data_IF_805356073811
#
_entry.id   IF_805356073811
#
_cell.length_a   1.000
_cell.length_b   1.000
_cell.length_c   1.000
_cell.angle_alpha   90.00
_cell.angle_beta   90.00
_cell.angle_gamma   90.00
#
_symmetry.space_group_name_H-M   'P 1'
#
loop_
_entity.id
_entity.type
_entity.pdbx_description
1 polymer ?
#
# COMPACT_ATOMS: atom_id res chain seq x y z
N UNK A 1 11.94 9.26 26.95
CA UNK A 1 13.07 8.66 25.98
C UNK A 1 13.23 8.65 24.82
N UNK A 2 12.37 8.22 24.20
CA UNK A 2 12.62 7.93 22.79
C UNK A 2 11.73 9.30 22.21
N UNK A 3 10.83 9.72 23.02
CA UNK A 3 9.96 11.03 22.05
C UNK A 3 11.01 11.55 22.51
N UNK A 4 11.80 12.52 22.84
CA UNK A 4 12.84 12.99 22.86
C UNK A 4 14.04 13.19 21.67
N UNK A 5 14.93 11.89 21.64
CA UNK A 5 15.50 11.40 20.72
C UNK A 5 14.46 11.84 19.24
N UNK A 6 13.03 11.13 19.19
CA UNK A 6 12.53 11.59 17.49
C UNK A 6 12.13 12.79 17.45
N UNK A 7 11.42 13.70 18.56
CA UNK A 7 11.91 14.99 18.34
C UNK A 7 12.70 15.79 17.72
N UNK A 8 14.19 15.29 18.44
CA UNK A 8 15.45 16.13 17.70
C UNK A 8 15.70 15.48 16.40
N UNK A 9 14.92 14.67 16.11
CA UNK A 9 15.82 14.26 14.24
C UNK A 9 14.72 14.80 13.53
N UNK A 10 12.90 14.73 13.77
CA UNK A 10 11.75 15.59 13.27
C UNK A 10 11.92 17.02 12.97
N UNK A 11 12.50 17.52 14.58
CA UNK A 11 12.60 19.36 14.03
C UNK A 11 13.94 19.29 13.23
N UNK A 12 14.85 18.48 13.28
CA UNK A 12 15.65 18.63 11.86
C UNK A 12 15.55 18.42 10.29
N UNK A 13 14.63 17.37 10.52
CA UNK A 13 13.85 17.13 9.25
C UNK A 13 12.79 18.40 8.37
N UNK A 14 11.53 18.92 9.95
CA UNK A 14 10.71 20.36 9.20
C UNK A 14 11.80 21.83 9.27
N UNK A 15 12.80 21.27 9.58
CA UNK A 15 13.74 22.81 9.83
C UNK A 15 12.81 23.50 11.13
N UNK A 16 12.20 22.83 12.18
CA UNK A 16 11.18 23.63 12.66
C UNK A 16 12.17 23.90 13.95
N UNK A 17 12.00 24.87 15.10
CA UNK A 17 11.99 25.67 15.80
C UNK A 17 12.11 24.58 17.25
N UNK A 18 12.65 24.97 18.40
CA UNK A 18 12.73 23.87 19.23
C UNK A 18 11.44 23.85 19.95
N UNK A 19 10.71 24.96 20.01
CA UNK A 19 8.96 25.57 20.21
C UNK A 19 7.99 24.75 19.61
N UNK A 20 8.01 23.86 18.90
CA UNK A 20 7.42 23.14 17.96
C UNK A 20 6.80 22.01 18.64
N UNK A 21 5.42 21.49 18.86
CA UNK A 21 4.99 20.53 19.70
C UNK A 21 5.46 19.19 18.73
N UNK A 22 5.81 17.90 19.68
CA UNK A 22 5.81 16.77 19.14
C UNK A 22 5.38 16.11 17.68
N UNK A 23 3.75 16.49 18.04
CA UNK A 23 2.76 16.05 17.18
C UNK A 23 2.44 16.92 16.22
N UNK A 24 2.84 17.86 16.07
CA UNK A 24 2.64 19.05 15.17
C UNK A 24 4.07 18.96 14.33
N UNK A 25 5.39 18.52 14.71
CA UNK A 25 6.66 18.54 14.17
C UNK A 25 6.07 16.74 13.27
N UNK A 26 5.84 16.08 13.76
CA UNK A 26 5.60 14.76 13.06
C UNK A 26 4.68 14.94 11.93
N UNK A 27 3.27 15.69 12.30
CA UNK A 27 2.77 15.76 11.57
C UNK A 27 3.42 16.84 9.82
N UNK A 28 4.12 17.86 10.21
CA UNK A 28 4.85 18.72 8.77
C UNK A 28 6.14 17.62 8.33
N UNK A 29 6.79 17.27 9.35
CA UNK A 29 7.59 15.93 8.49
C UNK A 29 7.52 14.90 7.94
N UNK A 30 5.58 14.80 7.94
CA UNK A 30 5.16 13.04 7.26
C UNK A 30 5.39 11.75 8.06
N UNK A 31 6.23 12.24 9.52
CA UNK A 31 6.72 11.20 10.07
C UNK A 31 5.75 10.18 11.14
N UNK A 32 5.61 9.15 10.98
CA UNK A 32 4.46 8.84 11.89
C UNK A 32 5.02 8.28 14.04
N UNK A 33 4.77 8.39 14.52
CA UNK A 33 5.23 8.41 15.90
C UNK A 33 6.09 7.05 16.16
N UNK A 34 6.88 6.64 16.45
CA UNK A 34 8.12 6.17 16.65
C UNK A 34 7.79 4.20 17.27
N UNK A 35 6.74 4.40 18.15
CA UNK A 35 5.83 3.75 18.89
C UNK A 35 5.01 2.62 18.47
N UNK A 36 3.96 3.33 17.30
CA UNK A 36 3.65 3.14 16.26
C UNK A 36 4.27 2.10 15.56
N UNK A 37 5.35 2.77 14.56
CA UNK A 37 6.49 1.83 13.77
C UNK A 37 7.06 1.17 14.26
N UNK A 38 7.87 0.81 15.67
CA UNK A 38 8.07 -0.50 16.60
C UNK A 38 7.21 -1.26 16.44
N UNK A 39 5.70 -0.89 16.45
CA UNK A 39 5.04 -2.36 16.35
C UNK A 39 4.68 -2.89 15.83
N UNK A 40 4.40 -1.97 14.21
CA UNK A 40 4.30 -2.37 12.66
C UNK A 40 5.44 -3.54 12.63
N UNK A 41 6.60 -2.84 12.39
CA UNK A 41 7.98 -3.80 12.38
C UNK A 41 7.87 -4.99 13.31
N UNK A 42 7.66 -5.11 14.62
CA UNK A 42 7.62 -6.36 15.66
C UNK A 42 6.25 -7.29 14.78
N UNK A 43 5.13 -6.39 14.65
CA UNK A 43 4.18 -7.21 14.28
C UNK A 43 4.80 -8.07 12.45
N UNK A 44 5.41 -7.61 11.42
CA UNK A 44 6.14 -7.72 10.57
C UNK A 44 7.13 -9.14 11.16
N UNK A 45 7.74 -8.83 11.62
CA UNK A 45 8.51 -9.93 12.09
C UNK A 45 7.44 -11.27 12.60
N UNK A 46 6.69 -11.19 13.70
CA UNK A 46 6.07 -12.55 13.66
C UNK A 46 5.43 -12.49 12.39
N UNK A 47 4.96 -12.38 11.78
CA UNK A 47 4.29 -12.70 10.25
C UNK A 47 5.21 -13.27 9.75
N UNK A 48 6.48 -12.79 9.59
CA UNK A 48 7.45 -13.60 8.82
C UNK A 48 7.84 -14.83 9.30
N UNK A 49 7.69 -14.92 10.55
CA UNK A 49 7.78 -16.46 11.38
C UNK A 49 6.42 -17.34 11.59
N UNK A 50 5.79 -17.13 10.55
CA UNK A 50 4.39 -17.94 10.48
C UNK A 50 3.59 -17.44 11.94
N UNK A 51 3.31 -16.47 12.30
CA UNK A 51 2.29 -16.09 13.93
C UNK A 51 1.47 -15.84 12.63
N UNK A 52 0.30 -16.47 13.30
CA UNK A 52 -1.05 -15.91 12.34
C UNK A 52 -1.59 -14.64 13.08
N UNK A 53 -2.05 -13.54 12.63
CA UNK A 53 -2.64 -12.56 12.68
C UNK A 53 -3.82 -12.25 12.76
N UNK A 54 -4.52 -13.13 13.77
CA UNK A 54 -6.23 -13.86 14.07
C UNK A 54 -6.85 -12.56 14.10
N UNK A 55 -6.71 -11.31 14.51
CA UNK A 55 -7.03 -10.19 15.14
C UNK A 55 -6.89 -9.06 13.84
N UNK A 56 -6.70 -8.97 12.82
CA UNK A 56 -6.74 -7.72 11.65
C UNK A 56 -6.94 -8.03 10.46
N UNK A 57 -6.44 -9.04 9.88
CA UNK A 57 -6.79 -9.53 8.45
C UNK A 57 -7.79 -10.87 9.27
N UNK A 58 -9.23 -10.81 9.54
CA UNK A 58 -10.05 -12.19 9.86
C UNK A 58 -10.31 -12.40 8.37
N UNK A 59 -10.62 -11.14 7.07
CA UNK A 59 -11.24 -11.24 5.39
C UNK A 59 -9.71 -11.89 4.46
N UNK A 60 -8.48 -11.47 5.20
CA UNK A 60 -7.97 -12.09 4.10
C UNK A 60 -6.83 -13.28 4.77
N UNK A 61 -6.26 -13.86 3.49
CA UNK A 61 -5.36 -15.36 3.43
C UNK A 61 -4.28 -14.55 3.23
N UNK A 62 -3.25 -14.58 4.47
CA UNK A 62 -1.49 -14.12 4.38
C UNK A 62 -1.07 -15.80 3.53
N UNK A 63 -0.37 -15.56 2.56
CA UNK A 63 0.72 -16.34 2.23
C UNK A 63 1.52 -16.86 3.35
N UNK A 64 1.52 -18.74 3.31
CA UNK A 64 2.00 -19.45 4.68
C UNK A 64 3.36 -19.80 3.92
N UNK A 65 4.62 -20.07 4.30
CA UNK A 65 5.62 -21.13 4.15
C UNK A 65 5.32 -22.22 3.80
N UNK A 66 5.52 -22.87 2.80
CA UNK A 66 5.32 -23.84 1.97
C UNK A 66 6.25 -24.95 2.07
N UNK A 67 6.40 -26.24 2.12
CA UNK A 67 7.81 -26.99 1.60
C UNK A 67 8.00 -26.49 0.49
N UNK A 68 9.34 -27.36 0.10
CA UNK A 68 10.13 -26.62 -0.89
C UNK A 68 9.67 -27.72 -1.96
N UNK A 69 9.10 -29.16 -1.46
CA UNK A 69 8.02 -30.51 -2.50
C UNK A 69 6.76 -30.05 -2.88
N UNK A 70 6.18 -28.93 -1.89
CA UNK A 70 5.18 -28.59 -1.98
C UNK A 70 4.60 -27.13 -2.82
N UNK A 71 6.06 -26.36 -2.63
CA UNK A 71 6.22 -24.99 -3.73
C UNK A 71 5.67 -25.36 -4.99
N UNK A 72 4.04 -25.11 -5.53
CA UNK A 72 3.86 -24.61 -6.95
C UNK A 72 4.87 -24.39 -8.07
N UNK A 73 5.14 -24.96 -8.84
CA UNK A 73 5.76 -23.95 -9.92
C UNK A 73 5.32 -23.36 -10.60
N UNK A 74 7.01 -22.19 -10.88
CA UNK A 74 6.36 -21.18 -11.24
C UNK A 74 5.45 -20.46 -12.03
N UNK A 75 5.02 -21.43 -13.06
CA UNK A 75 4.15 -21.37 -14.41
C UNK A 75 2.44 -21.91 -13.79
N UNK A 76 2.49 -22.53 -12.38
CA UNK A 76 1.32 -22.71 -11.67
C UNK A 76 0.77 -21.81 -10.36
N UNK A 77 1.90 -20.88 -10.39
CA UNK A 77 1.28 -19.59 -9.26
C UNK A 77 0.32 -18.59 -10.30
N UNK A 78 -0.91 -18.79 -10.05
CA UNK A 78 -1.78 -17.63 -10.08
C UNK A 78 -1.74 -17.10 -11.05
N UNK A 79 -1.89 -17.18 -12.56
CA UNK A 79 -2.01 -15.67 -13.37
C UNK A 79 -3.15 -15.02 -12.61
N UNK A 80 -2.93 -13.80 -12.19
CA UNK A 80 -3.79 -13.25 -12.14
C UNK A 80 -4.28 -12.74 -13.44
N UNK A 81 -5.80 -12.82 -13.91
CA UNK A 81 -6.24 -12.90 -15.08
C UNK A 81 -6.69 -11.57 -14.93
N UNK A 82 -5.97 -10.28 -15.57
CA UNK A 82 -6.58 -9.20 -15.85
C UNK A 82 -7.78 -8.87 -16.74
N UNK A 83 -8.81 -8.61 -16.60
CA UNK A 83 -9.70 -8.30 -17.51
C UNK A 83 -9.64 -6.91 -17.58
N UNK A 84 -8.93 -5.97 -19.09
CA UNK A 84 -9.24 -4.88 -19.51
C UNK A 84 -10.95 -4.76 -19.50
N UNK A 85 -11.06 -3.37 -18.74
CA UNK A 85 -12.72 -2.41 -18.90
C UNK A 85 -13.23 -2.58 -19.84
N UNK A 86 -12.40 -2.20 -21.11
CA UNK A 86 -12.70 -1.83 -22.38
C UNK A 86 -13.24 -3.05 -23.06
N UNK A 87 -12.79 -4.04 -22.66
CA UNK A 87 -13.57 -5.93 -23.09
C UNK A 87 -14.49 -6.16 -22.48
N UNK A 88 -14.97 -5.85 -20.95
CA UNK A 88 -15.72 -5.76 -20.42
C UNK A 88 -16.98 -5.51 -20.89
N UNK A 89 -17.98 -6.84 -21.01
CA UNK A 89 -19.53 -6.20 -21.31
C UNK A 89 -20.17 -5.11 -19.88
N UNK A 90 -20.89 -4.20 -20.94
CA UNK A 90 -21.45 -2.89 -19.92
C UNK A 90 -22.33 -3.41 -18.55
N UNK A 91 -22.84 -4.89 -18.67
CA UNK A 91 -23.72 -5.70 -17.71
C UNK A 91 -22.74 -6.16 -16.45
N UNK A 92 -21.90 -6.51 -16.88
CA UNK A 92 -20.36 -6.61 -16.17
C UNK A 92 -19.96 -5.61 -15.29
N UNK A 93 -19.63 -4.76 -16.18
CA UNK A 93 -19.20 -3.34 -15.59
C UNK A 93 -20.43 -3.22 -14.18
N UNK A 94 -21.80 -2.73 -14.69
CA UNK A 94 -22.59 -2.19 -13.56
C UNK A 94 -22.96 -3.51 -12.84
N UNK A 95 -22.47 -4.45 -12.68
CA UNK A 95 -22.54 -5.40 -11.85
C UNK A 95 -21.61 -5.59 -10.82
N UNK A 96 -20.30 -5.49 -11.23
CA UNK A 96 -19.09 -5.27 -10.17
C UNK A 96 -18.50 -3.86 -9.60
N UNK A 97 -19.98 -2.89 -10.06
CA UNK A 97 -19.96 -1.40 -9.41
C UNK A 97 -18.47 -0.63 -9.43
N UNK A 98 -17.89 -0.76 -10.35
CA UNK A 98 -16.82 -0.26 -10.80
C UNK A 98 -17.03 1.30 -10.98
N UNK A 99 -16.85 1.89 -9.73
CA UNK A 99 -17.12 3.23 -9.50
C UNK A 99 -16.29 3.93 -9.07
N UNK A 100 -15.64 5.03 -9.80
CA UNK A 100 -14.75 5.90 -9.80
C UNK A 100 -14.38 6.43 -11.49
N UNK A 101 -13.72 7.63 -11.27
CA UNK A 101 -13.25 8.39 -12.41
C UNK A 101 -12.45 6.96 -13.57
N UNK A 102 -13.20 6.98 -14.86
CA UNK A 102 -12.39 6.22 -15.36
C UNK A 102 -11.66 6.83 -16.36
N UNK A 103 -9.93 6.37 -16.51
CA UNK A 103 -9.67 7.16 -17.25
C UNK A 103 -8.33 6.25 -18.35
N UNK A 104 -9.21 6.88 -19.82
CA UNK A 104 -8.73 5.99 -20.81
C UNK A 104 -7.59 6.21 -21.61
N UNK A 105 -6.95 5.35 -22.06
CA UNK A 105 -5.70 5.82 -23.03
C UNK A 105 -5.46 4.81 -23.76
N UNK A 106 -5.43 5.59 -25.41
CA UNK A 106 -5.27 5.43 -26.75
C UNK A 106 -3.72 4.39 -26.94
N UNK A 107 -3.15 4.84 -26.17
CA UNK A 107 -1.84 4.63 -25.89
C UNK A 107 -0.99 5.39 -27.13
N UNK A 108 -1.59 6.26 -27.68
CA UNK A 108 -0.80 7.17 -28.49
C UNK A 108 -0.05 8.56 -27.64
N UNK A 109 1.26 8.35 -28.52
CA UNK A 109 2.28 9.68 -27.98
C UNK A 109 2.36 10.84 -28.93
N UNK A 110 1.97 11.78 -28.28
CA UNK A 110 1.81 13.34 -28.92
C UNK A 110 3.33 13.89 -28.63
N UNK A 111 4.45 14.50 -28.86
CA UNK A 111 5.86 14.73 -28.65
C UNK A 111 6.42 14.02 -27.48
N UNK A 112 5.93 12.81 -26.79
CA UNK A 112 6.46 12.14 -25.67
C UNK A 112 5.75 12.38 -24.85
N UNK A 113 4.28 12.81 -24.45
CA UNK A 113 3.74 12.71 -23.57
C UNK A 113 1.92 11.88 -24.08
N UNK A 114 1.57 11.29 -23.32
CA UNK A 114 0.41 10.29 -23.54
C UNK A 114 -0.31 11.03 -23.11
N UNK A 115 -1.92 11.36 -24.06
CA UNK A 115 -2.89 11.99 -23.98
C UNK A 115 -3.73 10.82 -22.85
N UNK A 116 -4.91 11.04 -22.02
CA UNK A 116 -6.19 10.65 -21.68
C UNK A 116 -7.16 11.16 -21.21
N UNK A 117 -8.58 10.67 -21.57
CA UNK A 117 -9.29 10.91 -21.03
C UNK A 117 -10.14 10.55 -20.11
N UNK A 118 -11.02 11.79 -19.43
CA UNK A 118 -11.99 11.53 -18.12
C UNK A 118 -13.12 11.25 -17.87
N UNK A 119 -13.55 10.31 -17.76
CA UNK A 119 -14.98 10.21 -17.30
C UNK A 119 -15.38 10.23 -16.15
N UNK A 120 -16.01 11.07 -15.53
CA UNK A 120 -16.40 11.25 -13.95
C UNK A 120 -17.56 10.18 -13.55
#
# INVERSE_FOLDING_TARGET
MLDALQRSVVLKVCRAYRTVSLHSALILARLLPLDIRMREVAWLYEVKRGKHLRDICTDWELESPVDFCELPHPAHILELEFESVEDLDPTTIDRLAIVGSHIYTDGGRIEGKVGAALTE
#
